data_IF_437383424311
#
_entry.id   IF_437383424311
#
_cell.length_a   1.000
_cell.length_b   1.000
_cell.length_c   1.000
_cell.angle_alpha   90.00
_cell.angle_beta   90.00
_cell.angle_gamma   90.00
#
_symmetry.space_group_name_H-M   'P 1'
#
loop_
_entity.id
_entity.type
_entity.pdbx_description
1 polymer ?
#
# COMPACT_ATOMS: atom_id res chain seq x y z
N UNK A 1 0.48 -19.19 -5.52
CA UNK A 1 0.24 -20.09 -4.04
C UNK A 1 0.40 -21.47 -4.16
N UNK A 2 -0.37 -22.44 -5.49
CA UNK A 2 0.14 -23.46 -5.57
C UNK A 2 0.65 -23.62 -7.20
N UNK A 3 1.16 -22.79 -7.91
CA UNK A 3 1.64 -22.97 -9.38
C UNK A 3 0.65 -23.05 -10.63
N UNK A 4 -0.77 -22.92 -10.24
CA UNK A 4 -1.50 -23.23 -11.30
C UNK A 4 -1.59 -22.00 -12.30
N UNK A 5 -0.89 -20.94 -11.67
CA UNK A 5 -0.97 -19.63 -12.65
C UNK A 5 -2.27 -18.61 -12.69
N UNK A 6 -3.04 -19.08 -11.39
CA UNK A 6 -4.16 -18.02 -11.20
C UNK A 6 -4.04 -16.94 -10.36
N UNK A 7 -4.50 -16.16 -10.19
CA UNK A 7 -4.43 -15.22 -9.02
C UNK A 7 -5.22 -15.55 -8.24
N UNK A 8 -4.96 -15.91 -7.15
CA UNK A 8 -5.50 -16.16 -5.49
C UNK A 8 -5.53 -14.64 -4.95
N UNK A 9 -6.55 -14.74 -4.16
CA UNK A 9 -6.64 -13.90 -2.93
C UNK A 9 -6.23 -14.30 -1.86
N UNK A 10 -5.22 -13.37 -1.09
CA UNK A 10 -4.87 -13.52 0.58
C UNK A 10 -5.19 -12.41 1.22
N UNK A 11 -5.69 -12.83 2.17
CA UNK A 11 -6.44 -12.06 3.45
C UNK A 11 -5.60 -11.87 4.63
N UNK A 12 -4.69 -10.95 4.90
CA UNK A 12 -4.22 -10.72 6.57
C UNK A 12 -5.36 -10.36 7.38
N UNK A 13 -6.22 -10.89 8.21
CA UNK A 13 -6.89 -10.62 9.45
C UNK A 13 -5.80 -10.77 10.61
N UNK A 14 -6.44 -9.35 12.00
CA UNK A 14 -6.05 -9.60 12.98
C UNK A 14 -5.04 -10.48 13.59
N UNK A 15 -5.75 -12.04 13.50
CA UNK A 15 -5.79 -12.96 13.98
C UNK A 15 -5.45 -14.12 13.09
N UNK A 16 -5.52 -14.19 11.69
CA UNK A 16 -5.41 -15.49 10.85
C UNK A 16 -4.54 -14.37 9.48
N UNK A 17 -4.30 -15.64 8.82
CA UNK A 17 -3.74 -15.29 7.25
C UNK A 17 -4.20 -16.11 6.81
N UNK A 18 -5.33 -16.11 5.56
CA UNK A 18 -5.86 -17.00 5.13
C UNK A 18 -6.31 -16.67 3.38
N UNK A 19 -6.12 -17.62 2.94
CA UNK A 19 -5.88 -18.07 1.27
C UNK A 19 -7.29 -18.32 0.62
N UNK A 20 -7.91 -17.79 -0.13
CA UNK A 20 -9.15 -18.13 -0.99
C UNK A 20 -8.49 -18.38 -2.52
N UNK A 21 -8.44 -19.80 -2.58
CA UNK A 21 -7.73 -20.75 -3.86
C UNK A 21 -8.83 -20.51 -4.98
N UNK A 22 -8.39 -19.80 -6.23
CA UNK A 22 -9.22 -19.72 -7.43
C UNK A 22 -9.25 -21.15 -7.97
N UNK A 23 -10.18 -21.88 -8.66
CA UNK A 23 -11.64 -20.54 -9.10
C UNK A 23 -12.80 -20.78 -7.92
N UNK A 24 -12.17 -21.69 -7.12
CA UNK A 24 -14.08 -22.06 -6.48
C UNK A 24 -13.92 -21.17 -4.97
N UNK A 25 -12.47 -20.58 -4.71
CA UNK A 25 -12.58 -19.46 -3.61
C UNK A 25 -12.64 -20.71 -2.36
N UNK A 26 -11.93 -21.47 -2.64
CA UNK A 26 -11.58 -22.32 -1.08
C UNK A 26 -11.04 -22.09 -0.31
N UNK A 27 -11.07 -21.56 0.79
CA UNK A 27 -10.85 -21.19 2.09
C UNK A 27 -9.49 -21.74 2.60
N UNK A 28 -8.05 -21.95 2.46
CA UNK A 28 -7.30 -22.24 3.77
C UNK A 28 -6.75 -21.34 4.59
N UNK A 29 -6.77 -21.67 5.76
CA UNK A 29 -5.83 -21.14 6.94
C UNK A 29 -4.82 -21.68 7.00
N UNK A 30 -3.48 -20.74 6.72
CA UNK A 30 -2.10 -20.51 6.60
C UNK A 30 -1.72 -20.61 8.11
N UNK A 31 -2.04 -20.02 8.46
CA UNK A 31 -2.01 -19.35 10.10
C UNK A 31 -2.90 -18.87 10.83
N UNK A 32 -2.84 -19.11 12.39
CA UNK A 32 -3.57 -18.64 13.28
C UNK A 32 -3.06 -18.64 14.51
N UNK A 33 -1.48 -18.72 14.50
CA UNK A 33 -0.72 -19.12 15.58
C UNK A 33 -0.49 -18.32 16.97
N UNK A 34 -1.56 -18.43 18.27
CA UNK A 34 -1.64 -17.05 19.07
C UNK A 34 -0.15 -17.11 19.82
N UNK A 35 0.71 -18.13 19.59
CA UNK A 35 2.10 -17.73 20.43
C UNK A 35 2.73 -16.68 20.09
N UNK A 36 3.22 -16.12 18.59
CA UNK A 36 3.25 -15.73 18.08
C UNK A 36 3.34 -13.62 17.95
N UNK A 37 2.22 -13.49 18.99
CA UNK A 37 2.56 -11.83 19.40
C UNK A 37 1.22 -11.61 17.45
N UNK A 38 -0.14 -12.07 18.19
CA UNK A 38 -1.18 -11.41 16.75
C UNK A 38 -1.37 -9.99 16.97
N UNK A 39 -2.30 -9.54 16.07
CA UNK A 39 -2.51 -8.43 15.63
C UNK A 39 -2.04 -7.71 14.54
N UNK A 40 -1.84 -9.00 13.66
CA UNK A 40 -1.32 -8.55 12.05
C UNK A 40 -1.72 -7.49 11.51
N UNK A 41 -1.05 -6.34 11.11
CA UNK A 41 -1.46 -5.12 10.22
C UNK A 41 -1.36 -4.80 8.83
N UNK A 42 -0.56 -5.58 8.58
CA UNK A 42 0.90 -5.56 7.23
C UNK A 42 1.02 -6.79 7.05
N UNK A 43 1.01 -7.08 5.46
CA UNK A 43 1.72 -8.17 4.85
C UNK A 43 2.75 -7.89 3.65
N UNK A 44 4.16 -8.72 2.93
CA UNK A 44 4.03 -8.52 1.42
C UNK A 44 4.57 -10.09 0.77
N UNK A 45 3.83 -10.36 -0.17
CA UNK A 45 4.59 -11.66 -0.56
C UNK A 45 5.56 -11.59 -1.84
N UNK A 46 6.61 -12.34 -1.35
CA UNK A 46 7.90 -12.52 -2.44
C UNK A 46 8.49 -14.00 -1.68
N UNK A 47 9.43 -14.49 -2.96
CA UNK A 47 10.56 -15.67 -2.60
C UNK A 47 11.26 -15.37 -1.63
N UNK A 48 11.07 -15.17 -0.34
CA UNK A 48 11.91 -14.90 0.57
C UNK A 48 13.01 -16.19 0.88
N UNK A 49 12.70 -17.73 0.63
CA UNK A 49 13.78 -18.44 0.98
C UNK A 49 14.84 -18.88 -0.44
N UNK A 50 14.18 -18.64 -1.69
CA UNK A 50 14.40 -18.83 -3.04
C UNK A 50 14.18 -20.21 -3.35
N UNK A 51 12.87 -20.81 -3.27
CA UNK A 51 12.70 -22.17 -3.11
C UNK A 51 11.76 -21.80 -4.76
N UNK A 52 11.17 -20.84 -5.01
CA UNK A 52 10.76 -20.76 -6.21
C UNK A 52 8.92 -20.67 -5.76
N UNK A 53 8.81 -20.68 -4.24
CA UNK A 53 7.27 -20.46 -3.57
C UNK A 53 7.20 -19.21 -3.34
N UNK A 54 5.83 -18.96 -2.69
CA UNK A 54 5.93 -17.56 -2.51
C UNK A 54 5.35 -17.52 -0.63
N UNK A 55 6.48 -17.33 -0.19
CA UNK A 55 5.92 -16.82 1.43
C UNK A 55 5.79 -14.83 1.60
N UNK A 56 5.17 -14.92 2.63
CA UNK A 56 4.65 -14.03 3.09
C UNK A 56 5.82 -13.40 4.54
N UNK A 57 6.29 -11.78 4.15
CA UNK A 57 6.46 -10.70 5.15
C UNK A 57 5.71 -10.52 5.74
N UNK A 58 5.26 -10.24 7.19
CA UNK A 58 3.90 -9.88 8.18
C UNK A 58 4.61 -8.87 9.33
N UNK A 59 3.75 -7.83 9.40
CA UNK A 59 3.87 -7.06 10.18
C UNK A 59 2.68 -7.08 11.05
N UNK A 60 3.30 -7.75 12.80
CA UNK A 60 1.99 -7.42 13.62
C UNK A 60 2.52 -7.38 14.89
N UNK A 61 1.58 -7.77 16.05
CA UNK A 61 1.72 -6.64 17.43
C UNK A 61 1.37 -5.40 17.49
N UNK A 62 0.42 -5.05 16.40
CA UNK A 62 0.20 -3.36 16.44
C UNK A 62 -0.44 -3.19 17.47
N UNK A 63 -0.22 -1.83 17.84
CA UNK A 63 -0.36 -1.25 19.11
C UNK A 63 -0.73 0.52 18.61
N UNK A 64 -1.82 0.95 18.47
CA UNK A 64 -1.68 2.43 18.17
C UNK A 64 -1.48 3.36 18.38
N UNK A 65 -1.25 3.30 20.04
CA UNK A 65 -1.12 3.93 21.28
C UNK A 65 0.96 4.13 21.75
N UNK A 66 0.95 2.54 21.62
CA UNK A 66 2.66 1.73 21.86
C UNK A 66 3.69 2.37 20.88
N UNK A 67 4.11 3.30 21.03
CA UNK A 67 5.26 4.15 20.22
C UNK A 67 6.81 3.27 20.83
N UNK A 68 6.90 3.08 22.24
CA UNK A 68 8.00 2.73 22.39
C UNK A 68 8.43 1.18 22.20
N UNK A 69 7.58 -0.12 22.52
CA UNK A 69 7.86 -1.70 22.18
C UNK A 69 6.52 -1.78 21.55
N UNK A 70 6.76 -3.17 20.81
CA UNK A 70 5.70 -4.20 20.17
C UNK A 70 5.83 -4.21 18.50
N UNK A 71 5.38 -4.27 17.89
CA UNK A 71 5.68 -4.41 16.69
C UNK A 71 6.45 -5.39 15.55
N UNK A 72 6.16 -6.55 15.57
CA UNK A 72 6.75 -7.73 15.39
C UNK A 72 6.81 -7.57 13.83
N UNK A 73 8.14 -7.65 13.41
CA UNK A 73 9.01 -8.30 12.07
C UNK A 73 8.74 -9.29 11.60
N UNK A 74 8.18 -10.39 10.88
CA UNK A 74 8.44 -11.65 10.35
C UNK A 74 8.20 -12.07 9.13
N UNK A 75 8.45 -13.31 8.66
CA UNK A 75 7.77 -13.91 8.04
C UNK A 75 7.30 -15.16 8.01
N UNK A 76 6.37 -15.73 7.19
CA UNK A 76 5.73 -16.92 7.30
C UNK A 76 6.21 -17.92 5.97
N UNK A 77 6.91 -18.96 6.28
CA UNK A 77 7.24 -19.63 5.25
C UNK A 77 6.37 -21.15 4.65
N UNK A 78 6.24 -21.12 3.59
CA UNK A 78 5.23 -22.20 2.77
C UNK A 78 6.13 -23.13 3.19
N UNK A 79 5.57 -24.21 3.27
CA UNK A 79 6.17 -25.64 3.54
C UNK A 79 5.43 -26.91 2.16
N UNK A 80 6.11 -27.76 2.33
CA UNK A 80 5.70 -28.87 1.56
C UNK A 80 3.87 -28.93 1.66
N UNK A 81 2.97 -28.64 2.43
CA UNK A 81 1.70 -28.85 2.72
C UNK A 81 1.37 -26.66 2.15
N UNK A 82 1.16 -26.77 1.38
CA UNK A 82 1.07 -25.38 0.25
C UNK A 82 -0.50 -24.62 1.35
N UNK A 83 -1.14 -25.56 1.95
CA UNK A 83 -2.47 -24.99 2.23
C UNK A 83 -2.26 -24.71 4.35
N UNK A 84 -1.18 -25.02 4.29
CA UNK A 84 -0.91 -24.42 5.72
C UNK A 84 -0.58 -25.84 6.57
N UNK A 85 -0.20 -25.58 8.00
CA UNK A 85 0.41 -24.35 8.42
C UNK A 85 1.75 -24.05 8.21
N UNK A 86 1.73 -22.79 7.74
CA UNK A 86 3.00 -22.37 7.60
C UNK A 86 3.70 -21.90 8.47
N UNK A 87 5.17 -21.86 8.37
CA UNK A 87 5.89 -21.55 9.93
C UNK A 87 6.29 -20.29 9.48
N UNK A 88 6.42 -19.60 11.10
CA UNK A 88 6.61 -18.51 11.45
C UNK A 88 8.19 -18.69 11.56
N UNK A 89 8.99 -16.92 11.14
CA UNK A 89 10.43 -16.65 11.58
C UNK A 89 10.50 -15.01 11.75
N UNK A 90 11.40 -15.14 13.14
CA UNK A 90 11.21 -13.84 13.48
C UNK A 90 12.67 -12.83 12.12
N UNK A 91 11.92 -11.87 11.92
CA UNK A 91 12.88 -10.70 11.53
C UNK A 91 13.70 -9.87 12.43
N UNK A 92 12.65 -8.96 13.11
CA UNK A 92 13.23 -7.81 13.97
C UNK A 92 11.69 -7.16 14.85
N UNK A 93 11.97 -6.39 15.46
CA UNK A 93 10.95 -5.08 15.92
C UNK A 93 11.02 -4.09 15.81
N UNK A 94 10.16 -3.09 15.11
CA UNK A 94 9.80 -1.63 15.04
C UNK A 94 8.30 -1.54 15.99
N UNK A 95 8.05 -0.76 16.63
CA UNK A 95 6.73 -0.30 17.31
C UNK A 95 6.08 0.43 15.91
N UNK A 96 4.99 0.17 16.17
CA UNK A 96 3.91 0.82 15.23
C UNK A 96 4.17 0.51 13.69
N UNK A 97 4.74 -1.30 13.54
CA UNK A 97 5.01 -1.09 12.45
C UNK A 97 3.47 -1.70 11.64
N UNK A 98 3.50 -0.83 10.49
CA UNK A 98 2.35 -0.65 9.59
C UNK A 98 2.13 -0.79 8.28
N UNK A 99 2.86 -0.80 7.13
CA UNK A 99 3.08 -1.03 6.11
C UNK A 99 4.47 -1.90 5.44
N UNK A 100 4.11 -2.70 4.91
CA UNK A 100 5.28 -3.21 3.62
C UNK A 100 5.62 -3.93 2.34
N UNK A 101 6.14 -3.59 1.69
CA UNK A 101 6.72 -4.19 0.40
C UNK A 101 7.73 -4.73 0.17
N UNK A 102 8.33 -5.41 -0.82
CA UNK A 102 9.25 -6.19 -1.35
C UNK A 102 9.68 -5.38 -2.79
N UNK A 103 10.78 -4.58 -2.77
CA UNK A 103 11.65 -3.98 -4.28
C UNK A 103 12.62 -3.84 -4.04
N UNK A 104 13.11 -4.00 -5.11
CA UNK A 104 15.09 -4.47 -5.93
C UNK A 104 15.44 -2.73 -5.91
N UNK A 105 16.01 -2.24 -4.58
CA UNK A 105 16.23 -1.32 -4.50
C UNK A 105 17.87 -0.86 -5.12
N UNK A 106 18.56 -1.92 -5.10
CA UNK A 106 20.24 -1.68 -5.71
C UNK A 106 20.57 -2.45 -6.82
N UNK A 107 19.23 -2.89 -7.75
CA UNK A 107 19.58 -3.69 -8.89
C UNK A 107 20.22 -5.00 -8.71
N UNK A 108 20.39 -5.68 -7.88
CA UNK A 108 21.27 -6.59 -7.38
C UNK A 108 20.40 -7.83 -7.88
N UNK A 109 19.12 -7.59 -8.13
CA UNK A 109 18.24 -9.24 -9.09
C UNK A 109 17.36 -9.47 -7.79
N UNK A 110 17.77 -9.31 -6.25
CA UNK A 110 17.04 -9.55 -5.36
C UNK A 110 16.12 -8.30 -4.04
N UNK A 111 14.65 -8.39 -4.20
CA UNK A 111 14.03 -7.43 -3.93
C UNK A 111 14.52 -6.96 -2.73
N UNK A 112 14.79 -5.77 -1.65
CA UNK A 112 14.88 -5.88 0.22
C UNK A 112 13.08 -5.60 0.62
N UNK A 113 13.51 -6.08 1.72
CA UNK A 113 11.94 -5.68 2.80
C UNK A 113 12.19 -4.27 2.88
N UNK A 114 10.95 -3.58 2.01
CA UNK A 114 10.60 -1.92 3.04
C UNK A 114 9.64 -2.14 3.96
N UNK A 115 9.96 -1.84 5.49
CA UNK A 115 9.21 -1.25 6.03
C UNK A 115 8.68 0.01 6.99
N UNK A 116 7.63 0.45 6.74
CA UNK A 116 6.86 1.52 7.09
C UNK A 116 6.19 1.25 8.44
N UNK A 117 6.83 1.92 9.73
CA UNK A 117 6.13 2.24 10.95
C UNK A 117 4.69 3.35 10.59
N UNK A 118 3.96 3.37 11.01
CA UNK A 118 3.00 4.67 11.48
C UNK A 118 3.72 5.25 11.98
N UNK A 119 4.44 5.60 12.86
CA UNK A 119 4.36 6.90 13.78
C UNK A 119 6.15 6.67 14.67
N UNK A 120 6.86 7.66 14.75
CA UNK A 120 7.97 7.77 15.17
C UNK A 120 8.08 7.18 16.81
N UNK A 121 9.29 6.65 16.72
CA UNK A 121 9.36 5.83 17.84
C UNK A 121 9.04 7.41 19.49
N UNK A 122 8.55 7.02 20.93
CA UNK A 122 8.53 7.47 21.66
C UNK A 122 7.52 8.66 21.66
N UNK A 123 6.74 9.08 20.31
CA UNK A 123 5.55 10.08 20.09
C UNK A 123 4.45 9.53 20.86
N UNK A 124 3.83 11.09 21.15
CA UNK A 124 2.13 10.50 22.17
C UNK A 124 1.78 11.32 21.06
N UNK A 125 -0.38 10.53 21.88
CA UNK A 125 -1.14 11.73 21.57
C UNK A 125 -1.29 12.93 22.27
N UNK A 126 -1.88 14.33 21.42
CA UNK A 126 -2.28 14.47 20.06
C UNK A 126 -1.05 14.54 18.76
N UNK A 127 0.08 14.77 19.22
CA UNK A 127 0.71 15.28 17.96
C UNK A 127 1.61 14.48 17.68
N UNK A 128 2.27 13.24 17.51
CA UNK A 128 2.92 11.94 17.11
C UNK A 128 4.06 12.51 15.86
N UNK A 129 4.27 13.73 15.84
CA UNK A 129 5.27 14.53 14.85
C UNK A 129 6.23 14.99 15.27
N UNK A 130 6.68 14.24 16.79
CA UNK A 130 7.85 15.40 17.65
C UNK A 130 9.11 14.43 17.23
N UNK A 131 9.17 13.08 16.43
CA UNK A 131 9.85 12.64 16.44
C UNK A 131 9.68 12.02 14.83
N UNK A 132 10.75 11.77 14.00
CA UNK A 132 10.28 11.06 12.53
C UNK A 132 10.28 9.50 12.62
N UNK A 133 9.52 9.27 11.71
CA UNK A 133 9.23 7.49 11.65
C UNK A 133 10.60 7.10 10.99
N UNK A 134 11.03 5.80 11.12
CA UNK A 134 12.10 4.75 10.84
C UNK A 134 11.49 4.24 9.65
N UNK A 135 11.97 4.91 8.65
CA UNK A 135 11.96 3.93 7.08
C UNK A 135 12.84 2.62 7.25
N UNK A 136 12.64 1.83 7.04
CA UNK A 136 13.39 0.21 7.43
C UNK A 136 13.96 0.05 5.69
N UNK A 137 14.70 -0.70 5.47
CA UNK A 137 15.00 -1.88 4.19
C UNK A 137 15.74 -3.33 5.13
N UNK A 138 15.15 -4.24 4.47
CA UNK A 138 16.29 -5.25 4.93
C UNK A 138 16.85 -6.05 3.62
N UNK A 139 17.55 -6.20 3.56
CA UNK A 139 18.59 -7.47 2.63
C UNK A 139 17.59 -9.13 3.16
N UNK A 140 17.02 -9.71 2.57
CA UNK A 140 17.01 -11.22 2.53
C UNK A 140 18.37 -11.83 2.85
N UNK A 141 18.97 -12.44 3.93
CA UNK A 141 20.43 -12.71 4.19
C UNK A 141 20.30 -14.21 3.89
N UNK A 142 21.65 -14.85 2.96
CA UNK A 142 21.75 -15.83 2.82
C UNK A 142 21.01 -17.23 3.12
N UNK A 143 21.09 -16.98 4.49
CA UNK A 143 19.87 -17.81 5.45
C UNK A 143 18.97 -17.16 6.22
N UNK A 144 17.69 -17.24 5.37
CA UNK A 144 16.80 -16.12 5.53
C UNK A 144 15.55 -16.67 7.36
N UNK A 145 16.46 -18.30 7.66
CA UNK A 145 15.88 -18.77 8.77
C UNK A 145 16.32 -18.83 10.40
N UNK A 146 18.05 -18.66 10.01
CA UNK A 146 19.11 -18.35 10.49
C UNK A 146 20.01 -16.58 10.92
N UNK A 147 19.88 -16.35 9.34
CA UNK A 147 20.75 -15.33 9.48
C UNK A 147 19.98 -14.39 9.88
N UNK A 148 21.00 -13.03 10.44
CA UNK A 148 20.68 -11.70 10.67
C UNK A 148 19.92 -11.10 10.11
N UNK A 149 18.77 -10.69 9.60
CA UNK A 149 18.12 -9.66 8.83
C UNK A 149 18.58 -7.96 9.71
N UNK A 150 19.60 -7.70 8.63
CA UNK A 150 20.04 -6.25 9.28
C UNK A 150 19.26 -5.19 8.46
N UNK A 151 18.50 -4.24 9.57
CA UNK A 151 17.57 -3.01 8.87
C UNK A 151 18.66 -1.76 8.99
N UNK A 152 18.53 -1.16 7.65
CA UNK A 152 18.95 0.15 7.20
C UNK A 152 18.61 0.46 7.17
N UNK A 153 18.49 2.36 7.69
CA UNK A 153 16.88 3.30 8.13
C UNK A 153 17.82 3.95 6.35
N UNK A 154 16.61 3.91 5.90
CA UNK A 154 16.39 4.89 4.82
C UNK A 154 16.45 6.30 5.28
N UNK A 155 15.44 6.63 6.13
CA UNK A 155 15.12 8.00 6.76
C UNK A 155 14.34 8.07 8.01
N UNK A 156 14.42 8.85 8.41
CA UNK A 156 13.95 9.47 9.53
C UNK A 156 13.38 10.65 9.50
N UNK A 157 13.12 11.03 8.62
CA UNK A 157 12.34 12.76 7.77
C UNK A 157 11.03 12.87 7.19
N UNK A 158 9.97 11.80 7.96
CA UNK A 158 8.58 12.00 7.94
C UNK A 158 7.99 11.42 9.35
N UNK A 159 6.72 11.69 9.21
CA UNK A 159 6.08 11.69 10.44
C UNK A 159 4.62 11.26 10.24
N UNK A 160 3.99 10.22 10.85
CA UNK A 160 2.34 9.81 10.51
C UNK A 160 2.45 9.15 9.18
N UNK A 161 3.55 8.38 9.30
CA UNK A 161 3.21 7.88 7.37
C UNK A 161 2.77 6.37 7.46
N UNK A 162 1.60 6.53 6.50
CA UNK A 162 0.38 5.49 6.47
C UNK A 162 0.59 4.43 5.20
N UNK A 163 1.00 5.10 4.19
CA UNK A 163 1.62 4.28 3.08
C UNK A 163 2.22 4.26 2.13
N UNK A 164 3.21 3.75 1.07
CA UNK A 164 4.12 3.94 0.38
C UNK A 164 3.77 3.13 -1.06
N UNK A 165 4.45 3.04 -2.07
CA UNK A 165 4.44 2.68 -3.20
C UNK A 165 6.01 2.65 -3.82
N UNK A 166 6.35 1.82 -4.55
CA UNK A 166 7.30 1.48 -4.92
C UNK A 166 7.07 2.11 -6.57
N UNK A 167 7.86 2.52 -7.57
CA UNK A 167 7.59 3.22 -8.79
C UNK A 167 8.96 3.40 -9.25
N UNK A 168 9.56 3.13 -10.95
CA UNK A 168 10.40 3.97 -11.25
C UNK A 168 9.32 5.24 -12.06
N UNK A 169 9.64 6.46 -11.43
CA UNK A 169 9.51 7.92 -11.53
C UNK A 169 9.66 8.51 -12.44
N UNK A 170 10.69 8.05 -12.34
CA UNK A 170 11.91 9.39 -13.27
C UNK A 170 12.03 8.23 -14.53
N UNK A 171 12.02 7.32 -14.61
CA UNK A 171 11.98 6.00 -16.47
C UNK A 171 13.46 6.17 -16.55
N UNK A 172 14.29 6.03 -15.03
CA UNK A 172 15.87 5.47 -15.24
C UNK A 172 16.30 4.29 -15.25
N UNK A 173 15.20 3.31 -15.00
CA UNK A 173 15.06 1.73 -14.40
C UNK A 173 15.31 1.24 -13.33
N UNK A 174 15.41 2.11 -12.01
CA UNK A 174 15.57 1.99 -10.85
C UNK A 174 14.28 2.01 -9.90
N UNK A 175 14.22 1.56 -8.85
CA UNK A 175 12.64 1.67 -8.45
C UNK A 175 12.84 3.00 -7.54
N UNK A 176 12.30 3.64 -7.58
CA UNK A 176 11.98 5.04 -6.29
C UNK A 176 10.78 4.68 -5.34
N UNK A 177 11.14 5.33 -4.38
CA UNK A 177 9.73 5.16 -3.15
C UNK A 177 8.97 6.74 -2.97
N UNK A 178 7.49 6.34 -3.47
CA UNK A 178 6.86 7.22 -2.99
C UNK A 178 5.96 7.34 -1.83
N UNK A 179 6.14 7.96 -0.60
CA UNK A 179 5.47 8.19 0.44
C UNK A 179 4.45 8.98 0.77
N UNK A 180 3.52 8.43 1.71
CA UNK A 180 2.61 9.54 2.18
C UNK A 180 2.49 9.25 3.58
N UNK A 181 2.81 10.85 4.23
CA UNK A 181 2.94 11.14 5.14
C UNK A 181 1.82 12.72 5.51
N UNK A 182 2.45 13.24 6.85
CA UNK A 182 1.86 14.80 7.70
C UNK A 182 2.79 15.46 6.54
N UNK A 183 4.21 15.33 5.61
CA UNK A 183 4.18 16.05 5.21
C UNK A 183 4.10 16.24 3.51
N UNK A 184 3.19 15.76 3.30
CA UNK A 184 2.85 15.03 1.84
C UNK A 184 2.80 13.66 1.06
N UNK A 185 3.13 14.16 -0.07
CA UNK A 185 3.63 13.03 -0.98
C UNK A 185 5.14 13.19 -1.31
N UNK A 186 5.96 12.63 -0.81
CA UNK A 186 7.31 12.58 -0.95
C UNK A 186 8.09 11.08 -1.61
N UNK A 187 8.90 11.78 -2.48
CA UNK A 187 9.67 10.64 -3.56
C UNK A 187 11.15 10.86 -2.65
N UNK A 188 11.31 9.27 -2.54
CA UNK A 188 12.89 9.20 -1.82
C UNK A 188 13.37 8.18 -3.67
N UNK A 189 14.58 8.54 -3.93
CA UNK A 189 14.97 7.67 -4.75
C UNK A 189 16.64 7.47 -4.32
N UNK A 190 17.06 6.58 -4.59
CA UNK A 190 18.77 5.87 -4.41
C UNK A 190 19.47 6.30 -5.13
N UNK A 191 20.29 7.06 -4.98
CA UNK A 191 21.22 7.61 -6.23
C UNK A 191 22.61 6.57 -5.99
N UNK A 192 23.03 6.69 -7.42
CA UNK A 192 24.28 5.37 -7.28
C UNK A 192 25.36 5.59 -6.14
N UNK A 193 25.76 6.75 -5.55
CA UNK A 193 26.34 6.92 -4.64
C UNK A 193 26.31 6.34 -2.93
N UNK A 194 24.31 5.29 -2.80
CA UNK A 194 24.23 4.62 -1.96
C UNK A 194 22.99 5.83 -1.45
N UNK A 195 23.09 7.27 -1.40
CA UNK A 195 22.55 8.20 -0.49
C UNK A 195 20.96 8.39 -0.96
N UNK A 196 20.01 8.47 -0.60
CA UNK A 196 18.67 9.00 -0.49
C UNK A 196 18.56 10.11 -1.24
N UNK A 197 18.01 10.22 -2.28
CA UNK A 197 17.56 12.05 -2.55
C UNK A 197 16.11 12.39 -2.15
N UNK A 198 15.94 13.00 -1.46
CA UNK A 198 14.44 13.31 -1.08
C UNK A 198 13.87 14.43 -1.85
N UNK A 199 12.37 14.39 -2.28
CA UNK A 199 11.83 15.45 -3.35
C UNK A 199 10.57 15.65 -2.59
N UNK A 200 10.35 16.74 -2.56
CA UNK A 200 8.42 17.03 -2.04
C UNK A 200 7.73 17.09 -2.83
N UNK A 201 6.85 16.32 -3.73
CA UNK A 201 5.79 15.90 -4.90
C UNK A 201 4.53 17.09 -4.13
N UNK A 202 4.60 16.68 -3.27
CA UNK A 202 2.71 17.23 -2.94
C UNK A 202 2.40 17.64 -1.42
N UNK A 203 2.29 19.21 -0.79
CA UNK A 203 1.81 18.99 0.57
C UNK A 203 1.15 18.61 1.32
N UNK A 204 -0.02 17.78 0.40
CA UNK A 204 -1.18 16.73 0.79
C UNK A 204 -1.87 18.30 1.65
N UNK A 205 -2.87 18.02 2.43
CA UNK A 205 -4.01 18.47 2.87
C UNK A 205 -3.48 19.02 4.11
N UNK A 206 -3.15 20.21 4.47
CA UNK A 206 -2.30 20.74 5.56
C UNK A 206 -3.37 21.96 6.48
N UNK A 207 -4.47 21.84 6.14
CA UNK A 207 -5.54 23.04 6.88
C UNK A 207 -6.78 21.81 7.86
N UNK A 208 -6.45 20.57 7.47
CA UNK A 208 -7.87 19.64 8.63
C UNK A 208 -7.14 19.20 9.87
N UNK A 209 -6.08 20.08 10.34
CA UNK A 209 -5.01 19.61 11.93
C UNK A 209 -6.67 19.26 12.88
N UNK A 210 -6.18 18.03 13.61
CA UNK A 210 -4.48 17.45 13.70
C UNK A 210 -4.30 16.87 12.73
N UNK A 211 -4.99 16.29 11.69
CA UNK A 211 -5.20 15.06 10.49
C UNK A 211 -4.83 16.17 9.65
N UNK A 212 -3.35 16.02 9.01
CA UNK A 212 -3.07 16.74 7.60
C UNK A 212 -2.06 15.62 6.94
N UNK A 213 -1.82 16.39 6.05
CA UNK A 213 -1.17 15.13 4.77
C UNK A 213 -1.72 14.79 4.09
N UNK A 214 -1.33 13.47 3.84
CA UNK A 214 -1.83 12.03 2.67
C UNK A 214 -2.04 11.16 3.50
N UNK A 215 -2.55 10.28 3.22
CA UNK A 215 -2.55 8.57 4.00
C UNK A 215 -2.60 7.32 3.22
N UNK A 216 -2.85 7.49 1.85
CA UNK A 216 -2.90 6.59 0.80
C UNK A 216 -2.46 6.98 -0.50
N UNK A 217 -1.58 5.66 -1.05
CA UNK A 217 -0.78 6.52 -2.37
C UNK A 217 -0.76 5.07 -3.51
N UNK A 218 -0.79 5.45 -4.61
CA UNK A 218 -0.22 4.50 -5.94
C UNK A 218 0.07 5.37 -7.54
N UNK A 219 0.58 5.64 -7.64
CA UNK A 219 1.34 5.96 -9.26
C UNK A 219 0.48 5.24 -10.10
N UNK A 220 -0.63 5.84 -11.36
CA UNK A 220 -1.04 5.44 -12.25
C UNK A 220 -0.40 6.52 -13.43
N UNK A 221 -1.41 5.74 -14.87
CA UNK A 221 -1.26 6.13 -15.94
C UNK A 221 -2.03 6.74 -16.60
N UNK A 222 -2.09 7.67 -17.25
CA UNK A 222 -3.05 8.69 -18.43
C UNK A 222 -2.80 8.22 -20.22
N UNK A 223 -3.77 8.24 -20.59
CA UNK A 223 -3.21 8.31 -22.02
C UNK A 223 -2.36 9.27 -22.49
N UNK A 224 -1.92 8.76 -23.59
CA UNK A 224 -0.81 9.57 -23.91
C UNK A 224 1.02 9.84 -23.49
N UNK A 225 0.86 8.73 -22.70
CA UNK A 225 1.96 8.62 -21.80
C UNK A 225 2.36 9.42 -20.39
N UNK A 226 1.27 9.97 -20.09
CA UNK A 226 1.58 11.00 -19.08
C UNK A 226 1.03 9.79 -17.97
N UNK A 227 1.08 10.42 -16.63
CA UNK A 227 0.92 9.85 -15.44
C UNK A 227 0.02 10.88 -14.35
N UNK A 228 -0.43 9.94 -13.48
CA UNK A 228 -0.66 10.70 -12.07
C UNK A 228 -0.13 10.21 -10.59
N UNK A 229 0.19 11.13 -9.62
CA UNK A 229 -0.01 10.07 -8.42
C UNK A 229 -1.41 10.40 -7.81
N UNK A 230 -1.97 9.17 -7.32
CA UNK A 230 -3.20 9.28 -6.45
C UNK A 230 -3.17 9.10 -5.28
N UNK A 231 -3.80 10.32 -4.29
CA UNK A 231 -3.68 9.57 -2.78
C UNK A 231 -5.17 9.75 -2.03
N UNK A 232 -5.60 9.57 -0.90
CA UNK A 232 -6.29 10.13 -0.23
C UNK A 232 -5.59 11.10 1.04
N UNK A 233 -6.43 12.43 1.12
CA UNK A 233 -5.71 13.02 1.96
C UNK A 233 -6.94 13.78 3.24
N UNK A 234 -6.99 14.77 4.69
CA UNK A 234 -5.63 14.28 4.61
C UNK A 234 -5.72 12.50 5.14
N UNK A 235 -4.21 12.63 6.22
CA UNK A 235 -4.38 11.47 7.30
C UNK A 235 -5.89 10.55 7.30
N UNK A 236 -6.37 9.24 7.04
CA UNK A 236 -7.54 8.75 7.09
C UNK A 236 -9.22 9.90 6.26
N UNK A 237 -8.67 10.83 5.52
CA UNK A 237 -9.43 11.92 5.63
C UNK A 237 -10.64 11.38 4.29
N UNK A 238 -11.15 12.33 3.47
CA UNK A 238 -12.38 12.35 2.92
C UNK A 238 -12.06 13.11 1.78
N UNK A 239 -10.92 13.48 1.33
CA UNK A 239 -10.45 13.90 -0.44
C UNK A 239 -10.05 12.75 -1.00
N UNK A 240 -10.58 12.51 -2.11
CA UNK A 240 -9.49 11.85 -3.03
C UNK A 240 -8.52 13.06 -4.27
N UNK A 241 -7.52 12.60 -4.01
CA UNK A 241 -6.46 14.16 -4.72
C UNK A 241 -5.85 13.22 -6.06
N UNK A 242 -5.33 13.70 -6.55
CA UNK A 242 -4.47 13.43 -7.65
C UNK A 242 -3.96 14.56 -8.36
N UNK A 243 -2.62 14.28 -8.36
CA UNK A 243 -0.91 15.00 -8.41
C UNK A 243 -0.74 14.95 -10.16
N UNK A 244 -0.47 15.87 -10.62
CA UNK A 244 -0.24 15.44 -12.23
C UNK A 244 1.00 16.40 -12.11
N UNK A 245 1.53 15.91 -13.49
CA UNK A 245 3.48 16.93 -13.72
C UNK A 245 3.21 17.76 -13.85
N UNK A 246 3.83 19.09 -13.16
CA UNK A 246 3.88 20.59 -13.52
C UNK A 246 4.04 21.24 -14.52
N UNK A 247 4.07 21.62 -15.48
CA UNK A 247 4.47 22.39 -16.56
C UNK A 247 6.15 23.01 -16.62
N UNK A 248 6.66 23.23 -15.40
CA UNK A 248 7.89 23.40 -14.65
C UNK A 248 8.78 22.35 -15.05
N UNK A 249 9.88 22.31 -15.29
CA UNK A 249 10.87 21.45 -15.52
C UNK A 249 11.00 20.91 -14.18
N UNK A 250 11.57 19.31 -13.70
CA UNK A 250 11.76 19.27 -12.51
C UNK A 250 13.29 20.10 -11.98
N UNK A 251 13.32 20.58 -10.77
CA UNK A 251 14.59 21.55 -10.30
C UNK A 251 15.86 20.27 -9.78
N UNK A 252 16.99 20.54 -9.86
CA UNK A 252 18.50 19.97 -9.35
C UNK A 252 18.63 19.65 -8.14
N UNK A 253 17.56 20.19 -7.41
CA UNK A 253 17.30 20.55 -5.30
C UNK A 253 16.06 21.15 -5.07
N UNK A 254 15.53 20.68 -4.24
CA UNK A 254 14.27 21.13 -3.84
C UNK A 254 13.33 20.49 -3.69
N UNK A 255 12.15 21.38 -3.39
CA UNK A 255 10.81 20.56 -4.12
C UNK A 255 10.47 20.59 -5.35
N UNK A 256 9.63 19.74 -5.83
CA UNK A 256 9.07 19.75 -7.22
C UNK A 256 7.38 19.54 -7.47
N UNK A 257 6.67 20.59 -6.79
CA UNK A 257 5.63 20.49 -6.50
C UNK A 257 4.55 20.33 -7.59
N UNK A 258 4.00 18.87 -7.68
CA UNK A 258 3.01 18.86 -8.45
C UNK A 258 1.58 19.94 -8.81
N UNK A 259 0.74 19.76 -9.64
CA UNK A 259 -0.61 20.24 -9.80
C UNK A 259 -1.66 19.07 -8.59
N UNK A 260 -2.19 19.65 -8.07
CA UNK A 260 -3.05 19.07 -6.70
C UNK A 260 -3.90 19.62 -7.52
N UNK A 261 -5.02 18.29 -7.72
CA UNK A 261 -6.55 18.33 -8.09
C UNK A 261 -7.76 17.11 -6.87
N UNK A 262 -8.40 17.95 -6.35
CA UNK A 262 -9.62 17.39 -5.34
C UNK A 262 -10.50 17.18 -6.55
N UNK A 263 -10.77 15.53 -6.19
CA UNK A 263 -11.59 14.65 -7.44
C UNK A 263 -13.09 14.45 -6.44
N UNK A 264 -12.41 14.65 -5.50
CA UNK A 264 -13.84 14.45 -4.35
C UNK A 264 -13.62 14.80 -2.81
N UNK A 265 -14.16 14.78 -2.22
CA UNK A 265 -14.37 16.08 -0.67
C UNK A 265 -15.42 14.73 0.58
N UNK A 266 -16.24 14.09 -0.20
CA UNK A 266 -17.20 13.88 0.51
C UNK A 266 -17.35 11.88 1.15
N UNK A 267 -15.95 11.80 1.11
CA UNK A 267 -15.47 9.99 1.69
C UNK A 267 -15.57 10.80 3.26
N UNK A 268 -15.95 9.61 4.29
CA UNK A 268 -15.39 9.27 5.44
C UNK A 268 -14.21 7.97 5.52
N UNK A 269 -13.39 8.22 6.01
CA UNK A 269 -12.32 7.08 5.63
C UNK A 269 -11.68 6.46 4.34
N UNK A 270 -11.71 7.41 3.68
CA UNK A 270 -10.91 6.77 2.52
C UNK A 270 -9.60 5.98 2.98
N UNK A 271 -9.30 5.27 2.60
CA UNK A 271 -8.57 3.93 3.23
C UNK A 271 -7.82 2.93 2.16
N UNK A 272 -8.25 3.08 0.94
CA UNK A 272 -8.10 1.90 -0.40
C UNK A 272 -7.29 2.94 -1.39
N UNK A 273 -6.04 2.61 -1.86
CA UNK A 273 -6.41 3.37 -3.30
C UNK A 273 -5.67 2.22 -4.77
N UNK A 274 -5.90 1.85 -5.52
CA UNK A 274 -5.39 1.30 -6.47
C UNK A 274 -5.42 2.07 -7.73
N UNK A 275 -4.69 1.28 -8.93
CA UNK A 275 -4.03 2.09 -10.13
C UNK A 275 -4.34 1.05 -11.70
N UNK A 276 -5.67 0.95 -12.22
CA UNK A 276 -6.03 -0.15 -13.20
C UNK A 276 -6.54 0.11 -14.44
N UNK A 277 -5.90 -0.31 -15.67
CA UNK A 277 -7.08 -0.39 -16.45
C UNK A 277 -8.42 -1.46 -16.59
N UNK A 278 -9.18 -0.65 -16.63
CA UNK A 278 -10.90 -1.37 -16.72
C UNK A 278 -11.47 -1.45 -17.96
N UNK A 279 -11.10 -0.44 -18.55
CA UNK A 279 -11.96 -0.29 -19.83
C UNK A 279 -11.63 -0.29 -21.10
N UNK A 280 -10.09 -1.11 -21.42
CA UNK A 280 -9.33 -1.00 -22.15
C UNK A 280 -8.85 0.01 -23.23
N UNK A 281 -8.77 0.93 -22.31
CA UNK A 281 -8.16 2.16 -23.02
C UNK A 281 -6.82 2.22 -22.65
N UNK A 282 -5.99 3.28 -23.00
CA UNK A 282 -4.62 3.82 -22.65
C UNK A 282 -4.42 4.18 -21.45
N UNK A 283 -5.49 4.56 -20.88
CA UNK A 283 -4.97 5.16 -19.59
C UNK A 283 -5.13 4.34 -18.19
N UNK A 284 -5.24 4.95 -16.58
CA UNK A 284 -5.47 3.55 -15.69
C UNK A 284 -6.85 4.33 -14.82
N UNK A 285 -7.60 3.72 -14.85
CA UNK A 285 -8.93 4.51 -13.98
C UNK A 285 -8.52 4.11 -12.40
N UNK A 286 -8.92 5.23 -11.36
CA UNK A 286 -8.52 5.55 -10.10
C UNK A 286 -9.62 5.07 -9.74
N UNK A 287 -9.21 3.59 -8.23
CA UNK A 287 -9.88 2.48 -7.50
C UNK A 287 -10.22 3.31 -6.38
N UNK A 288 -10.79 3.75 -5.46
CA UNK A 288 -11.03 4.32 -4.21
C UNK A 288 -11.86 3.48 -3.37
N UNK A 289 -11.29 3.22 -1.90
CA UNK A 289 -12.05 1.81 -1.12
C UNK A 289 -12.29 2.77 -0.14
N UNK A 290 -13.64 3.36 0.43
CA UNK A 290 -14.21 3.99 1.51
C UNK A 290 -14.68 3.03 2.56
N UNK A 291 -14.48 3.38 3.65
CA UNK A 291 -14.79 2.31 4.86
C UNK A 291 -15.71 2.63 5.29
N UNK A 292 -16.66 3.66 6.08
CA UNK A 292 -17.52 4.28 6.80
C UNK A 292 -18.14 5.28 5.75
N UNK A 293 -19.79 4.88 6.16
CA UNK A 293 -20.99 6.03 5.96
C UNK A 293 -20.50 7.50 6.27
N UNK A 294 -20.27 8.25 5.31
CA UNK A 294 -20.45 9.41 5.72
C UNK A 294 -21.92 9.53 5.92
N UNK A 295 -22.91 9.52 5.30
CA UNK A 295 -24.57 9.98 5.86
C UNK A 295 -25.35 8.96 4.46
N UNK A 296 -26.34 8.94 4.37
CA UNK A 296 -27.15 8.28 4.12
C UNK A 296 -27.06 8.23 2.18
N UNK A 297 -26.36 9.57 1.99
CA UNK A 297 -26.08 9.89 0.48
C UNK A 297 -25.00 9.67 -0.07
N UNK A 298 -24.12 9.43 0.96
CA UNK A 298 -22.52 9.37 0.63
C UNK A 298 -22.46 8.18 1.80
N UNK A 299 -22.55 6.80 0.71
CA UNK A 299 -21.90 5.59 1.24
C UNK A 299 -20.81 5.04 1.26
N UNK A 300 -20.37 4.45 2.22
CA UNK A 300 -18.90 3.21 2.14
C UNK A 300 -19.03 2.75 0.95
N UNK A 301 -18.11 1.74 0.43
CA UNK A 301 -18.04 1.06 -0.57
C UNK A 301 -16.79 1.84 -1.92
N UNK A 302 -16.92 1.08 -3.02
CA UNK A 302 -16.12 1.30 -3.94
C UNK A 302 -16.71 2.88 -4.69
N UNK A 303 -15.41 3.22 -4.97
CA UNK A 303 -15.30 4.29 -5.71
C UNK A 303 -14.68 4.00 -7.27
N UNK A 304 -14.74 4.63 -8.59
CA UNK A 304 -14.15 4.29 -9.89
C UNK A 304 -14.06 5.86 -10.32
N UNK A 305 -12.79 6.39 -10.65
CA UNK A 305 -12.76 7.74 -11.16
C UNK A 305 -12.03 7.28 -12.66
N UNK A 306 -12.88 7.58 -13.40
CA UNK A 306 -12.31 7.05 -15.22
C UNK A 306 -11.60 8.50 -15.65
N UNK A 307 -10.11 8.80 -16.14
CA UNK A 307 -9.38 9.95 -16.22
C UNK A 307 -10.44 10.46 -18.31
N UNK A 308 -10.97 11.65 -18.13
CA UNK A 308 -11.56 11.90 -19.75
C UNK A 308 -10.48 12.73 -20.21
N UNK A 309 -9.33 13.48 -19.96
CA UNK A 309 -8.25 13.64 -20.78
C UNK A 309 -6.61 13.09 -20.31
N UNK A 310 -5.82 13.51 -21.00
CA UNK A 310 -4.68 13.14 -21.10
C UNK A 310 -3.84 13.73 -20.27
N UNK A 311 -4.20 14.92 -19.32
CA UNK A 311 -3.89 15.87 -18.68
C UNK A 311 -4.05 15.46 -17.23
N UNK A 312 -5.28 14.61 -17.03
CA UNK A 312 -5.95 14.31 -15.67
C UNK A 312 -6.28 15.37 -15.16
N UNK A 313 -6.87 15.99 -15.69
CA UNK A 313 -7.78 17.52 -15.31
C UNK A 313 -9.07 17.57 -14.74
N UNK A 314 -9.84 16.14 -16.16
CA UNK A 314 -11.34 15.59 -15.75
C UNK A 314 -11.35 14.06 -15.55
N UNK A 315 -12.18 14.08 -15.21
CA UNK A 315 -12.24 12.69 -14.15
C UNK A 315 -14.38 12.18 -14.09
N UNK A 316 -14.69 11.61 -14.54
CA UNK A 316 -16.04 10.56 -14.63
C UNK A 316 -15.95 9.99 -13.22
N UNK A 317 -16.92 10.50 -12.22
CA UNK A 317 -16.75 9.40 -10.91
C UNK A 317 -18.26 8.81 -11.04
N UNK A 318 -17.75 7.16 -10.73
CA UNK A 318 -18.57 5.76 -10.67
C UNK A 318 -18.71 5.63 -9.15
N UNK A 319 -19.55 5.33 -8.89
CA UNK A 319 -20.08 4.80 -7.08
C UNK A 319 -20.66 3.32 -7.72
N UNK A 320 -19.64 2.62 -6.96
CA UNK A 320 -20.16 0.96 -7.23
C UNK A 320 -20.90 0.50 -5.78
N UNK A 321 -21.48 -0.59 -6.16
CA UNK A 321 -22.07 -1.99 -4.87
C UNK A 321 -22.26 -0.50 -3.60
N UNK A 322 -22.88 1.04 -3.51
CA UNK A 322 -22.71 1.65 -2.28
C UNK A 322 -23.38 0.82 -0.73
N UNK A 323 -22.37 0.65 -0.12
CA UNK A 323 -22.84 0.78 1.45
C UNK A 323 -22.92 -1.15 1.65
N UNK A 324 -22.20 -2.26 0.56
CA UNK A 324 -21.90 -3.36 1.04
C UNK A 324 -20.50 -3.51 1.47
N UNK A 325 -19.67 -2.43 1.03
CA UNK A 325 -18.35 -2.99 1.88
C UNK A 325 -18.16 -2.23 2.69
N UNK A 326 -17.80 -2.57 3.69
CA UNK A 326 -16.62 -1.10 4.71
C UNK A 326 -15.34 -1.35 4.08
N UNK A 327 -14.90 -1.01 2.97
CA UNK A 327 -13.45 -1.22 2.60
C UNK A 327 -12.35 -0.69 3.10
N UNK A 328 -11.05 -1.65 4.07
CA UNK A 328 -10.37 -1.17 4.02
C UNK A 328 -8.81 -1.62 3.29
N UNK A 329 -8.82 -2.28 2.77
CA UNK A 329 -8.07 -2.52 1.42
C UNK A 329 -8.95 -2.94 -0.19
N UNK A 330 -8.24 -2.26 -0.81
CA UNK A 330 -8.47 -3.34 -2.35
C UNK A 330 -6.99 -3.87 -3.05
N UNK A 331 -7.72 -4.79 -3.96
CA UNK A 331 -6.26 -4.79 -5.19
C UNK A 331 -7.17 -5.29 -6.53
N UNK A 332 -6.48 -5.11 -7.85
CA UNK A 332 -6.90 -4.97 -8.94
C UNK A 332 -5.89 -6.60 -9.48
N UNK A 333 -6.83 -6.98 -10.70
CA UNK A 333 -6.03 -8.33 -11.26
C UNK A 333 -6.77 -9.10 -12.18
N UNK A 334 -6.46 -9.40 -13.25
CA UNK A 334 -7.35 -11.24 -14.05
C UNK A 334 -7.30 -11.67 -12.89
N UNK A 335 -8.72 -11.89 -12.63
CA UNK A 335 -8.92 -12.92 -11.71
C UNK A 335 -9.59 -14.20 -12.01
N UNK A 336 -10.08 -14.29 -13.54
CA UNK A 336 -10.84 -14.99 -14.27
C UNK A 336 -10.00 -15.27 -15.59
N UNK A 337 -9.52 -14.97 -15.77
CA UNK A 337 -8.10 -14.98 -16.97
C UNK A 337 -8.54 -14.44 -18.36
N UNK A 338 -9.96 -13.74 -18.31
CA UNK A 338 -10.10 -13.12 -19.89
C UNK A 338 -9.84 -11.73 -20.35
N UNK A 339 -8.19 -11.25 -19.46
CA UNK A 339 -7.95 -10.47 -20.24
C UNK A 339 -7.89 -8.79 -19.54
N UNK A 340 -9.09 -9.11 -18.65
CA UNK A 340 -10.08 -7.39 -17.87
C UNK A 340 -9.17 -7.55 -16.23
N UNK A 341 -9.37 -6.54 -16.08
CA UNK A 341 -8.87 -6.25 -14.58
C UNK A 341 -10.30 -6.46 -13.65
N UNK A 342 -10.51 -7.19 -12.81
CA UNK A 342 -10.97 -7.65 -11.60
C UNK A 342 -10.63 -6.62 -10.56
N UNK A 343 -11.80 -6.48 -9.45
CA UNK A 343 -11.25 -5.96 -8.14
C UNK A 343 -11.72 -6.80 -7.04
N UNK A 344 -10.60 -7.23 -6.10
CA UNK A 344 -11.11 -7.53 -4.78
C UNK A 344 -10.91 -6.55 -4.19
N UNK A 345 -12.14 -6.72 -2.82
CA UNK A 345 -12.26 -5.43 -1.25
C UNK A 345 -12.38 -6.28 -0.79
N UNK A 346 -11.78 -5.97 0.46
CA UNK A 346 -11.79 -6.15 1.60
C UNK A 346 -12.50 -5.86 2.72
N UNK A 347 -13.45 -5.69 3.63
CA UNK A 347 -14.55 -5.15 3.98
C UNK A 347 -14.19 -5.30 5.86
N UNK A 348 -13.93 -4.40 6.64
CA UNK A 348 -13.01 -4.44 7.95
C UNK A 348 -14.54 -4.46 9.03
N UNK A 349 -15.71 -3.48 8.45
CA UNK A 349 -16.40 -3.60 9.21
C UNK A 349 -17.66 -4.77 9.22
N UNK A 350 -17.51 -4.97 7.77
CA UNK A 350 -18.59 -5.53 7.10
C UNK A 350 -18.20 -6.91 7.55
N UNK A 351 -17.32 -7.43 7.48
CA UNK A 351 -16.84 -8.74 7.59
C UNK A 351 -16.78 -9.67 6.57
N UNK A 352 -16.40 -9.00 5.11
CA UNK A 352 -16.64 -10.03 4.39
C UNK A 352 -15.69 -9.01 2.70
N UNK A 353 -15.62 -10.15 1.90
CA UNK A 353 -14.37 -9.82 0.66
C UNK A 353 -15.59 -9.93 -0.19
N UNK A 354 -15.55 -9.17 -1.28
CA UNK A 354 -16.05 -8.84 -2.68
C UNK A 354 -15.30 -9.26 -3.64
N UNK A 355 -15.21 -9.76 -4.65
CA UNK A 355 -14.88 -9.63 -6.03
C UNK A 355 -15.94 -8.59 -7.01
N UNK A 356 -15.37 -7.48 -7.78
CA UNK A 356 -16.18 -7.09 -8.69
C UNK A 356 -15.72 -7.74 -10.17
N UNK A 357 -16.43 -8.21 -10.68
CA UNK A 357 -16.17 -8.92 -11.47
C UNK A 357 -16.09 -8.17 -13.18
N UNK A 358 -14.97 -7.68 -13.74
CA UNK A 358 -15.06 -6.30 -15.23
C UNK A 358 -15.64 -7.52 -16.42
N UNK A 359 -17.06 -7.38 -15.93
CA UNK A 359 -17.72 -8.18 -17.37
C UNK A 359 -18.12 -6.70 -18.34
N UNK A 360 -17.93 -7.51 -19.39
CA UNK A 360 -18.66 -6.52 -20.90
C UNK A 360 -20.35 -7.57 -20.88
N UNK A 361 -20.98 -6.68 -21.28
CA UNK A 361 -22.23 -7.43 -21.30
C UNK A 361 -22.42 -7.26 -22.61
#
# INVERSE_FOLDING_TARGET
MNADKRLDIVIVDSKRIVWLENPNWKEHLLTDDSKNRFDNVCFAPYDIDGDGDLDFAVGADWQFRNTTSGGTIQWIQQGSNKTGPWKYHPIGLEPTVHRMQFADLDQDGRSELIVAPLKGRSTSDPKYAEHGVRILSYKIPKDPVKGPWQAEVITEALHVTHNFWPTDLNQDGNLDLLFVSFEGVTLLERQKSGQWRKTRIGTGNQTSAPYIGASEIKHGKLAGGGDYIATIEPWHGNQVVVYTRPEQTRPATGDWLWDRHVLDQDLKWGHAVWCANLDDDEAQELIIGVRDDKDKQWRRGLRIYDPQDNHGKQWKRSIIDPGSVAIEDLAAGDLNGDGKRDIVAVGRQTHNVKIYWNETK
#
